data_IF_150339813354
#
_entry.id   IF_150339813354
#
_cell.length_a   1.000
_cell.length_b   1.000
_cell.length_c   1.000
_cell.angle_alpha   90.00
_cell.angle_beta   90.00
_cell.angle_gamma   90.00
#
_symmetry.space_group_name_H-M   'P 1'
#
loop_
_entity.id
_entity.type
_entity.pdbx_description
1 polymer ?
#
# COMPACT_ATOMS: atom_id res chain seq x y z
N UNK A 1 16.53 7.68 24.04
CA UNK A 1 15.95 6.82 23.95
C UNK A 1 15.19 5.77 22.48
N UNK A 2 15.62 5.18 21.78
CA UNK A 2 15.05 5.10 20.74
C UNK A 2 13.76 3.43 20.81
N UNK A 3 12.69 3.93 20.21
CA UNK A 3 12.15 2.64 20.71
C UNK A 3 12.13 2.04 19.91
N UNK A 4 12.47 0.24 20.30
CA UNK A 4 12.73 -0.81 19.30
C UNK A 4 11.35 -1.32 18.54
N UNK A 5 11.23 -1.15 17.29
CA UNK A 5 10.06 -1.50 16.46
C UNK A 5 9.79 -2.87 17.05
N UNK A 6 8.69 -3.22 17.43
CA UNK A 6 8.03 -4.61 17.68
C UNK A 6 8.60 -5.71 16.20
N UNK A 7 8.46 -6.62 16.61
CA UNK A 7 8.90 -7.82 15.41
C UNK A 7 8.06 -7.87 14.11
N UNK A 8 6.92 -6.86 14.51
CA UNK A 8 5.91 -6.82 13.42
C UNK A 8 5.24 -5.46 12.47
N UNK A 9 6.70 -4.90 13.00
CA UNK A 9 6.92 -3.83 12.30
C UNK A 9 5.69 -2.44 12.08
N UNK A 10 5.65 -1.42 11.49
CA UNK A 10 4.19 -0.70 11.46
C UNK A 10 2.97 -1.14 10.54
N UNK A 11 3.36 -1.89 9.43
CA UNK A 11 2.47 -2.34 8.27
C UNK A 11 1.11 -3.26 9.26
N UNK A 12 0.90 -4.16 10.02
CA UNK A 12 -0.01 -4.32 10.90
C UNK A 12 -1.00 -2.94 11.23
N UNK A 13 0.00 -1.82 11.48
CA UNK A 13 -1.00 -0.55 12.37
C UNK A 13 -1.87 -0.20 10.92
N UNK A 14 -0.83 -0.23 10.03
CA UNK A 14 -1.15 0.46 8.60
C UNK A 14 -2.48 -0.18 8.20
N UNK A 15 -2.86 -1.59 8.11
CA UNK A 15 -3.50 -2.27 7.98
C UNK A 15 -4.42 -2.02 8.92
N UNK A 16 -4.65 -2.48 10.03
CA UNK A 16 -6.16 -2.40 10.56
C UNK A 16 -6.65 -1.04 10.61
N UNK A 17 -5.91 -0.25 10.59
CA UNK A 17 -6.37 1.59 10.49
C UNK A 17 -7.01 1.48 9.11
N UNK A 18 -6.91 1.09 8.14
CA UNK A 18 -7.18 1.03 6.68
C UNK A 18 -8.68 0.04 6.68
N UNK A 19 -8.38 -0.98 7.64
CA UNK A 19 -9.52 -2.25 7.52
C UNK A 19 -10.49 -1.31 8.14
N UNK A 20 -10.36 -0.83 9.24
CA UNK A 20 -11.32 -0.08 10.30
C UNK A 20 -12.21 1.17 9.51
N UNK A 21 -11.25 1.96 8.58
CA UNK A 21 -11.81 3.34 8.06
C UNK A 21 -12.57 2.53 7.13
N UNK A 22 -12.49 1.89 5.81
CA UNK A 22 -13.20 0.73 4.73
C UNK A 22 -14.52 0.37 5.51
N UNK A 23 -14.37 -0.11 6.50
CA UNK A 23 -15.30 -1.00 7.57
C UNK A 23 -16.25 0.25 8.05
N UNK A 24 -16.11 1.52 8.15
CA UNK A 24 -17.14 2.69 8.15
C UNK A 24 -17.72 3.51 7.20
N UNK A 25 -16.84 3.37 6.18
CA UNK A 25 -16.92 3.69 5.13
C UNK A 25 -17.95 2.83 4.22
N UNK A 26 -18.03 1.59 4.08
CA UNK A 26 -19.27 0.35 3.57
C UNK A 26 -20.38 0.71 4.56
N UNK A 27 -20.46 0.66 5.97
CA UNK A 27 -21.35 1.08 6.97
C UNK A 27 -21.95 2.34 5.97
N UNK A 28 -20.80 3.12 6.00
CA UNK A 28 -21.90 5.06 5.99
C UNK A 28 -22.11 4.09 3.88
N UNK A 29 -21.64 3.54 3.41
CA UNK A 29 -22.35 3.25 1.81
C UNK A 29 -23.43 3.01 1.75
N UNK A 30 -23.91 1.51 2.86
CA UNK A 30 -25.28 0.64 2.78
C UNK A 30 -26.04 1.48 3.27
N UNK A 31 -25.43 2.33 4.71
CA UNK A 31 -26.55 3.11 5.15
C UNK A 31 -27.64 4.02 4.27
N UNK A 32 -26.98 5.06 3.81
CA UNK A 32 -27.29 5.78 2.77
C UNK A 32 -27.73 5.14 1.05
N UNK A 33 -27.28 4.38 0.58
CA UNK A 33 -28.00 3.61 -0.54
C UNK A 33 -29.27 3.11 -1.16
N UNK A 34 -29.46 4.43 -2.24
CA UNK A 34 -28.43 4.48 -2.88
C UNK A 34 -27.98 6.28 -3.38
N UNK A 35 -28.33 6.84 -2.41
CA UNK A 35 -28.20 8.76 -2.34
C UNK A 35 -27.06 9.02 -2.57
N UNK A 36 -25.86 7.74 -2.06
CA UNK A 36 -24.54 8.66 -2.00
C UNK A 36 -23.36 7.67 -2.95
N UNK A 37 -24.49 7.18 -4.39
CA UNK A 37 -23.98 6.79 -5.65
C UNK A 37 -23.36 7.65 -6.14
N UNK A 38 -22.27 7.64 -7.41
CA UNK A 38 -21.82 8.52 -8.25
C UNK A 38 -21.16 8.08 -9.36
N UNK A 39 -21.69 7.56 -10.84
CA UNK A 39 -21.20 7.58 -11.61
C UNK A 39 -21.01 8.37 -13.02
N UNK A 40 -19.57 8.79 -12.54
CA UNK A 40 -18.67 9.33 -13.79
C UNK A 40 -18.68 9.40 -15.00
N UNK A 41 -18.54 8.11 -15.28
CA UNK A 41 -18.77 6.81 -16.42
C UNK A 41 -19.71 5.43 -16.01
N UNK A 42 -20.27 4.75 -17.17
CA UNK A 42 -20.73 4.07 -17.24
C UNK A 42 -20.38 2.87 -15.67
N UNK A 43 -21.51 2.47 -15.51
CA UNK A 43 -21.06 1.71 -13.77
C UNK A 43 -20.72 0.14 -14.60
N UNK A 44 -20.33 -0.25 -15.70
CA UNK A 44 -19.96 -1.22 -16.46
C UNK A 44 -18.31 -1.02 -16.42
N UNK A 45 -18.11 0.04 -16.79
CA UNK A 45 -16.38 0.32 -17.29
C UNK A 45 -15.86 0.66 -15.73
N UNK A 46 -16.69 1.21 -14.69
CA UNK A 46 -15.86 1.33 -13.26
C UNK A 46 -16.11 -0.29 -13.07
N UNK A 47 -16.90 -1.03 -12.87
CA UNK A 47 -16.71 -2.34 -12.38
C UNK A 47 -15.44 -3.26 -13.40
N UNK A 48 -15.07 -2.73 -14.56
CA UNK A 48 -13.94 -3.23 -15.39
C UNK A 48 -12.85 -2.86 -14.70
N UNK A 49 -12.93 -1.41 -14.89
CA UNK A 49 -11.48 -0.89 -14.40
C UNK A 49 -10.97 -1.56 -12.82
N UNK A 50 -12.18 -1.30 -12.04
CA UNK A 50 -11.70 -1.48 -10.52
C UNK A 50 -10.83 -2.98 -10.63
N UNK A 51 -11.64 -3.76 -11.08
CA UNK A 51 -11.45 -5.35 -11.31
C UNK A 51 -10.19 -5.54 -11.87
N UNK A 52 -9.38 -4.70 -12.94
CA UNK A 52 -8.40 -4.82 -13.30
C UNK A 52 -7.47 -4.52 -12.86
N UNK A 53 -7.51 -2.82 -11.32
CA UNK A 53 -6.51 -2.68 -10.53
C UNK A 53 -7.00 -3.51 -9.49
N UNK A 54 -7.60 -3.97 -8.86
CA UNK A 54 -7.85 -5.33 -7.86
C UNK A 54 -7.12 -6.65 -8.37
N UNK A 55 -7.15 -7.05 -9.68
CA UNK A 55 -6.19 -8.07 -10.07
C UNK A 55 -4.65 -7.62 -10.63
N UNK A 56 -4.24 -6.47 -10.39
CA UNK A 56 -2.77 -5.99 -10.61
C UNK A 56 -2.53 -6.16 -9.18
N UNK A 57 -3.13 -5.20 -8.16
CA UNK A 57 -2.96 -4.95 -6.97
C UNK A 57 -3.04 -5.97 -5.95
N UNK A 58 -3.67 -7.18 -6.12
CA UNK A 58 -3.49 -8.23 -4.97
C UNK A 58 -2.67 -9.26 -5.44
N UNK A 59 -1.82 -9.57 -6.33
CA UNK A 59 -0.51 -10.12 -6.73
C UNK A 59 0.41 -9.38 -6.03
N UNK A 60 0.66 -8.43 -6.14
CA UNK A 60 1.65 -7.47 -5.92
C UNK A 60 1.57 -7.31 -4.02
N UNK A 61 0.25 -7.12 -3.64
CA UNK A 61 0.32 -7.26 -2.08
C UNK A 61 0.99 -8.51 -1.50
N UNK A 62 0.33 -9.69 -2.18
CA UNK A 62 0.81 -11.05 -1.14
C UNK A 62 2.10 -11.06 -1.48
N UNK A 63 2.81 -10.59 -2.79
CA UNK A 63 4.65 -11.07 -3.00
C UNK A 63 5.41 -10.04 -2.32
N UNK A 64 4.92 -8.77 -2.28
CA UNK A 64 5.36 -7.92 -1.23
C UNK A 64 5.38 -8.46 -0.13
N UNK A 65 4.20 -9.12 0.75
CA UNK A 65 3.89 -9.48 1.67
C UNK A 65 4.90 -10.81 2.32
N UNK A 66 4.99 -11.42 1.19
CA UNK A 66 5.89 -13.10 1.32
C UNK A 66 7.24 -12.49 1.35
N UNK A 67 7.71 -11.37 0.61
CA UNK A 67 9.28 -10.77 0.20
C UNK A 67 9.59 -10.45 1.76
N UNK A 68 8.96 -9.48 2.26
CA UNK A 68 9.66 -8.29 3.46
C UNK A 68 9.75 -9.63 4.67
N UNK A 69 8.44 -10.26 4.95
CA UNK A 69 8.37 -11.58 5.84
C UNK A 69 9.87 -12.46 6.15
N UNK A 70 10.06 -12.81 4.65
CA UNK A 70 10.87 -14.19 4.60
C UNK A 70 12.38 -13.38 4.92
N UNK A 71 12.97 -11.90 4.49
CA UNK A 71 13.71 -11.02 4.87
C UNK A 71 13.93 -10.85 6.43
N UNK A 72 12.84 -10.08 7.18
CA UNK A 72 12.80 -9.78 8.35
C UNK A 72 13.16 -11.21 9.00
N UNK A 73 12.73 -12.20 8.58
CA UNK A 73 12.25 -13.53 9.75
C UNK A 73 14.20 -13.93 9.36
N UNK A 74 15.37 -13.62 8.66
CA UNK A 74 16.64 -13.98 8.55
C UNK A 74 17.54 -12.43 8.89
N UNK A 75 16.42 -11.46 8.84
CA UNK A 75 17.08 -10.17 9.81
C UNK A 75 18.08 -9.20 8.79
N UNK A 76 18.13 -9.67 7.30
CA UNK A 76 18.23 -8.82 6.02
C UNK A 76 17.50 -8.08 5.48
N UNK A 77 18.05 -6.87 4.54
CA UNK A 77 17.09 -6.27 4.48
C UNK A 77 16.75 -6.84 2.94
N UNK A 78 15.67 -6.46 2.23
CA UNK A 78 14.86 -6.98 1.66
C UNK A 78 14.79 -5.49 -0.05
N UNK A 79 15.74 -5.81 -1.01
CA UNK A 79 15.49 -5.00 -1.88
C UNK A 79 15.90 -6.14 -3.22
N UNK A 80 15.48 -6.79 -3.43
CA UNK A 80 14.98 -7.83 -4.98
C UNK A 80 13.71 -8.14 -5.17
N UNK A 81 13.05 -8.28 -6.11
CA UNK A 81 11.92 -9.41 -6.75
C UNK A 81 11.41 -7.51 -6.52
N UNK A 82 10.02 -7.39 -6.19
CA UNK A 82 9.39 -6.53 -5.94
C UNK A 82 9.84 -4.72 -5.31
N UNK A 83 10.68 -5.22 -4.39
CA UNK A 83 11.40 -4.35 -3.77
C UNK A 83 12.34 -3.86 -4.48
N UNK A 84 13.04 -4.63 -5.53
CA UNK A 84 14.12 -3.82 -6.42
C UNK A 84 13.44 -2.14 -6.91
N UNK A 85 12.55 -2.54 -7.36
CA UNK A 85 11.40 -1.45 -8.06
C UNK A 85 10.66 -0.32 -7.54
N UNK A 86 10.64 -0.66 -6.12
CA UNK A 86 10.09 0.33 -5.33
C UNK A 86 9.99 -0.08 -3.58
N UNK A 87 10.33 0.82 -2.75
CA UNK A 87 10.74 0.29 -1.30
C UNK A 87 9.52 -0.10 -0.65
N UNK A 88 8.20 0.64 -1.17
CA UNK A 88 7.01 0.10 -0.49
C UNK A 88 6.00 -0.72 -1.16
N UNK A 89 6.48 -1.61 -1.91
CA UNK A 89 5.42 -2.02 -2.84
C UNK A 89 4.22 -2.96 -2.14
N UNK A 90 4.26 -2.89 -0.81
CA UNK A 90 3.13 -3.45 -0.22
C UNK A 90 2.02 -2.66 0.03
N UNK A 91 2.81 -1.03 0.80
CA UNK A 91 1.77 0.25 0.55
C UNK A 91 1.02 0.82 -0.65
N UNK A 92 2.31 0.48 -1.21
CA UNK A 92 1.86 0.99 -2.77
C UNK A 92 0.92 -0.17 -3.29
N UNK A 93 0.93 -1.49 -3.46
CA UNK A 93 -0.10 -1.88 -3.79
C UNK A 93 -1.53 -2.10 -3.42
N UNK A 94 -2.04 -2.00 -1.67
CA UNK A 94 -2.76 -1.30 -1.19
C UNK A 94 -3.48 0.06 -1.61
N UNK A 95 -2.76 1.10 -1.74
CA UNK A 95 -3.29 2.31 -2.05
C UNK A 95 -3.53 2.95 -3.44
N UNK A 96 -2.59 2.34 -4.10
CA UNK A 96 -2.93 2.37 -5.59
C UNK A 96 -3.80 1.84 -5.89
N UNK A 97 -3.74 0.57 -5.93
CA UNK A 97 -4.52 -0.62 -7.00
C UNK A 97 -5.54 -1.04 -6.30
N UNK A 98 -5.29 -1.79 -5.07
CA UNK A 98 -6.70 -2.63 -4.22
C UNK A 98 -7.64 -1.68 -3.77
N UNK A 99 -7.62 -0.95 -3.23
CA UNK A 99 -8.57 0.42 -2.54
C UNK A 99 -8.91 1.03 -3.54
N UNK A 100 -8.57 1.89 -4.34
CA UNK A 100 -9.24 2.73 -5.93
C UNK A 100 -9.82 1.68 -6.37
N UNK A 101 -9.59 0.73 -6.86
CA UNK A 101 -10.57 -0.46 -7.12
C UNK A 101 -11.60 -1.20 -6.63
N UNK A 102 -11.61 -1.30 -5.12
CA UNK A 102 -12.81 -1.34 -4.84
C UNK A 102 -13.75 0.31 -4.60
N UNK A 103 -13.19 1.27 -4.81
CA UNK A 103 -14.10 2.67 -4.92
C UNK A 103 -14.38 2.74 -6.45
N UNK A 104 -13.88 2.41 -7.21
CA UNK A 104 -14.45 2.56 -8.11
C UNK A 104 -15.66 1.23 -8.72
N UNK A 105 -15.43 0.20 -7.84
CA UNK A 105 -16.71 -0.82 -8.20
C UNK A 105 -18.31 -0.54 -7.41
N UNK A 106 -18.08 -0.02 -6.36
CA UNK A 106 -18.70 0.10 -5.37
C UNK A 106 -19.18 1.67 -6.25
N UNK A 107 -18.71 2.66 -6.83
CA UNK A 107 -19.08 3.77 -7.03
C UNK A 107 -19.55 4.82 -6.42
N UNK A 108 -19.00 4.61 -4.89
CA UNK A 108 -19.56 5.53 -3.61
C UNK A 108 -19.06 6.84 -3.88
N UNK A 109 -19.47 7.59 -3.23
CA UNK A 109 -18.79 9.06 -3.12
C UNK A 109 -17.99 9.08 -1.55
N UNK A 110 -18.33 8.89 -0.90
CA UNK A 110 -18.08 8.62 0.37
C UNK A 110 -16.73 7.36 0.33
N UNK A 111 -16.66 6.65 -0.36
CA UNK A 111 -15.45 6.11 -0.28
C UNK A 111 -14.25 6.24 -1.29
N UNK A 112 -14.56 7.70 -1.94
CA UNK A 112 -13.22 8.37 -2.77
C UNK A 112 -12.60 8.86 -1.35
N UNK A 113 -13.00 9.64 0.21
CA UNK A 113 -12.30 9.47 0.91
C UNK A 113 -11.40 8.49 1.44
N UNK A 114 -11.52 7.13 1.24
CA UNK A 114 -10.34 5.94 1.50
C UNK A 114 -9.40 5.83 0.65
N UNK A 115 -9.30 6.23 -0.11
CA UNK A 115 -7.35 6.20 -0.90
C UNK A 115 -6.82 6.87 -0.69
N UNK A 116 -7.48 8.77 0.37
CA UNK A 116 -6.97 9.99 0.56
C UNK A 116 -6.31 9.73 1.85
N UNK A 117 -7.35 9.01 2.54
CA UNK A 117 -6.97 8.67 4.25
C UNK A 117 -5.64 7.74 3.89
N UNK A 118 -5.66 6.57 3.06
CA UNK A 118 -4.78 6.10 2.81
C UNK A 118 -2.94 5.97 2.55
N UNK A 119 -3.15 7.35 1.69
CA UNK A 119 -2.27 7.84 1.40
C UNK A 119 -1.77 8.79 2.50
N UNK A 120 -2.52 9.46 2.97
CA UNK A 120 -1.65 10.16 4.36
C UNK A 120 -1.39 9.04 5.63
N UNK A 121 -1.78 8.09 5.59
CA UNK A 121 -1.19 6.46 6.42
C UNK A 121 0.22 6.14 5.64
N UNK A 122 0.05 5.99 4.34
CA UNK A 122 1.15 5.65 4.02
C UNK A 122 2.47 6.48 4.11
N UNK A 123 2.31 7.57 3.67
CA UNK A 123 3.31 8.64 4.27
C UNK A 123 3.88 8.92 5.43
N UNK A 124 3.18 8.57 6.31
CA UNK A 124 3.42 8.37 7.79
C UNK A 124 4.19 7.17 8.42
N UNK A 125 3.73 6.05 8.08
CA UNK A 125 4.13 4.82 8.26
C UNK A 125 5.45 4.32 7.51
N UNK A 126 5.47 4.95 6.38
CA UNK A 126 6.23 4.84 5.49
C UNK A 126 7.98 5.64 6.39
N UNK A 127 7.82 6.74 6.32
CA UNK A 127 9.05 7.71 7.06
C UNK A 127 9.11 7.05 8.46
N UNK A 128 8.35 6.28 9.11
CA UNK A 128 8.62 5.53 10.18
C UNK A 128 9.68 4.20 9.74
N UNK A 129 9.13 3.94 9.01
CA UNK A 129 9.85 2.26 8.42
C UNK A 129 11.30 2.77 7.76
N UNK A 130 11.46 3.87 7.47
CA UNK A 130 12.72 4.27 6.79
C UNK A 130 13.61 4.83 7.68
N UNK A 131 12.64 5.18 8.90
CA UNK A 131 13.86 5.82 9.72
C UNK A 131 14.32 4.65 10.30
N UNK A 132 13.54 3.30 11.06
CA UNK A 132 14.00 2.26 11.26
C UNK A 132 14.97 1.45 11.02
N UNK A 133 14.99 1.78 9.53
CA UNK A 133 15.53 0.58 8.41
C UNK A 133 17.19 1.76 8.29
N UNK A 134 17.00 2.95 8.06
CA UNK A 134 18.51 3.47 8.19
C UNK A 134 19.07 3.31 9.41
N UNK A 135 18.50 3.26 10.60
CA UNK A 135 19.13 2.66 12.08
C UNK A 135 19.80 1.68 11.62
N UNK A 136 19.05 0.76 11.55
CA UNK A 136 19.13 -0.80 11.17
C UNK A 136 20.44 -1.37 10.47
N UNK A 137 20.30 -0.93 9.08
CA UNK A 137 21.52 -1.04 8.48
C UNK A 137 22.21 -0.12 7.68
N UNK A 138 21.76 0.70 8.51
CA UNK A 138 22.73 2.15 7.88
C UNK A 138 23.33 2.26 6.63
N UNK A 139 24.31 2.19 6.49
CA UNK A 139 24.43 2.53 4.47
C UNK A 139 23.70 1.46 3.68
N UNK A 140 23.68 0.09 3.75
CA UNK A 140 23.37 -0.70 3.26
C UNK A 140 21.70 -0.14 2.84
N UNK A 141 21.52 0.26 3.47
CA UNK A 141 19.77 1.13 3.69
C UNK A 141 20.63 2.27 2.68
N UNK A 142 21.20 3.06 3.14
CA UNK A 142 21.51 4.57 2.34
C UNK A 142 21.80 4.49 1.11
N UNK A 143 22.45 3.07 0.49
CA UNK A 143 22.70 2.97 -1.02
C UNK A 143 21.17 2.59 -2.08
N UNK A 144 20.47 1.57 -1.05
CA UNK A 144 19.26 0.89 -1.21
C UNK A 144 18.13 2.64 -2.04
N UNK A 145 18.04 3.51 -0.87
CA UNK A 145 16.96 4.12 -0.89
C UNK A 145 17.97 5.41 -1.52
N UNK A 146 19.30 5.47 -1.78
CA UNK A 146 19.70 6.16 -3.39
C UNK A 146 18.92 5.73 -4.80
N UNK A 147 18.94 4.92 -5.03
CA UNK A 147 18.92 3.62 -5.91
C UNK A 147 17.39 3.30 -6.41
N UNK A 148 16.55 3.24 -5.50
CA UNK A 148 15.01 2.95 -5.27
C UNK A 148 13.98 4.13 -4.84
N UNK A 149 13.20 4.40 -6.06
CA UNK A 149 11.82 5.24 -4.64
C UNK A 149 10.98 4.66 -3.99
N UNK A 150 10.20 5.84 -3.18
CA UNK A 150 9.75 5.32 -1.98
C UNK A 150 8.48 3.94 -2.75
N UNK A 151 7.67 4.83 -3.07
CA UNK A 151 6.38 3.78 -3.77
C UNK A 151 6.33 3.83 -5.44
N UNK A 152 6.62 4.64 -6.21
CA UNK A 152 6.05 5.06 -7.76
C UNK A 152 7.71 3.82 -7.87
N UNK A 153 7.06 3.06 -8.71
CA UNK A 153 8.73 1.82 -9.49
C UNK A 153 10.10 2.54 -10.32
N UNK A 154 11.09 2.47 -10.06
CA UNK A 154 11.57 2.96 -11.28
C UNK A 154 11.69 1.79 -12.34
N UNK A 155 11.14 1.77 -13.26
CA UNK A 155 11.05 1.16 -14.38
C UNK A 155 12.39 0.74 -15.38
N UNK A 156 13.40 1.63 -15.17
CA UNK A 156 15.21 1.51 -15.88
C UNK A 156 15.63 0.97 -15.00
N UNK A 157 15.70 0.33 -14.41
CA UNK A 157 16.75 -0.25 -13.54
C UNK A 157 17.08 -1.75 -13.99
N UNK A 158 18.35 -1.55 -14.90
CA UNK A 158 19.19 -3.09 -15.01
C UNK A 158 19.52 -3.97 -14.33
N UNK A 159 19.33 -4.81 -14.00
CA UNK A 159 19.53 -6.14 -12.62
C UNK A 159 20.90 -6.01 -13.14
N UNK A 160 21.89 -5.58 -12.19
CA UNK A 160 23.01 -6.25 -12.27
C UNK A 160 23.66 -7.44 -11.10
#
# INVERSE_FOLDING_TARGET
MHKEMNRLGVGPKFALLGLVYGAVILVLHYSFFPTLTFTLISKWVNIVLGTILIIIGFPLFILSGIMVHTHIGKGKLCTTGVYAYCRHPLYGAWVLFVVPGIVMITGSVVAISWPVFLYILCKIYTAEEERYLRTKFGDEYLRYEKEVYAIFPKIWRKYS
#
